data_IF_839027071935
#
_entry.id   IF_839027071935
#
_cell.length_a   1.000
_cell.length_b   1.000
_cell.length_c   1.000
_cell.angle_alpha   90.00
_cell.angle_beta   90.00
_cell.angle_gamma   90.00
#
_symmetry.space_group_name_H-M   'P 1'
#
loop_
_entity.id
_entity.type
_entity.pdbx_description
1 polymer ?
#
# COMPACT_ATOMS: atom_id res chain seq x y z
N UNK A 1 3.51 7.41 16.38
CA UNK A 1 4.48 6.67 15.43
C UNK A 1 4.83 7.25 13.79
N UNK A 2 5.97 7.65 13.76
CA UNK A 2 6.29 8.67 12.78
C UNK A 2 6.43 7.89 11.33
N UNK A 3 6.38 8.23 10.36
CA UNK A 3 5.72 7.86 8.96
C UNK A 3 7.65 6.89 9.05
N UNK A 4 8.80 8.05 9.07
CA UNK A 4 9.88 7.70 8.75
C UNK A 4 10.90 6.57 9.77
N UNK A 5 10.33 6.63 10.61
CA UNK A 5 10.61 5.07 12.10
C UNK A 5 10.18 3.73 11.42
N UNK A 6 8.69 3.81 11.11
CA UNK A 6 7.86 2.92 10.72
C UNK A 6 8.57 2.42 9.47
N UNK A 7 9.29 2.84 8.68
CA UNK A 7 9.98 2.39 7.31
C UNK A 7 10.97 1.45 7.69
N UNK A 8 11.69 2.31 8.69
CA UNK A 8 13.17 1.81 8.89
C UNK A 8 12.65 0.72 9.62
N UNK A 9 11.97 0.31 10.91
CA UNK A 9 11.79 -1.05 11.31
C UNK A 9 11.17 -1.93 10.38
N UNK A 10 10.17 -1.43 9.22
CA UNK A 10 9.66 -2.64 8.89
C UNK A 10 10.78 -2.90 7.61
N UNK A 11 11.67 -2.17 7.17
CA UNK A 11 12.80 -2.86 6.03
C UNK A 11 13.59 -3.83 6.79
N UNK A 12 13.31 -3.64 8.80
CA UNK A 12 14.55 -5.09 9.31
C UNK A 12 13.50 -6.31 9.56
N UNK A 13 12.55 -6.28 8.86
CA UNK A 13 11.58 -7.21 9.32
C UNK A 13 11.20 -8.47 8.08
N UNK A 14 11.14 -9.40 8.79
CA UNK A 14 11.01 -10.49 7.69
C UNK A 14 9.80 -10.96 6.72
N UNK A 15 9.79 -11.35 5.74
CA UNK A 15 9.06 -11.68 4.83
C UNK A 15 8.10 -12.85 4.92
N UNK A 16 6.59 -12.69 5.40
CA UNK A 16 6.18 -13.75 5.24
C UNK A 16 5.61 -14.79 3.35
N UNK A 17 6.45 -15.23 3.13
CA UNK A 17 5.85 -15.90 1.95
C UNK A 17 4.53 -16.14 1.29
N UNK A 18 3.87 -16.87 2.34
CA UNK A 18 2.28 -17.05 2.62
C UNK A 18 1.60 -15.96 2.08
N UNK A 19 1.50 -14.70 2.79
CA UNK A 19 1.10 -13.28 2.95
C UNK A 19 0.87 -12.91 1.33
N UNK A 20 2.68 -12.83 0.95
CA UNK A 20 2.95 -12.39 -0.52
C UNK A 20 2.80 -12.92 -1.53
N UNK A 21 2.46 -14.39 -1.42
CA UNK A 21 1.82 -15.11 -2.68
C UNK A 21 0.23 -15.11 -2.68
N UNK A 22 -0.53 -14.81 -1.23
CA UNK A 22 -2.07 -14.30 -1.77
C UNK A 22 -2.26 -13.03 -2.15
N UNK A 23 -1.36 -11.85 -2.27
CA UNK A 23 -1.43 -10.75 -2.79
C UNK A 23 -1.18 -10.90 -4.08
N UNK A 24 -0.21 -11.37 -4.08
CA UNK A 24 0.44 -11.29 -5.72
C UNK A 24 -0.50 -12.40 -6.82
N UNK A 25 -1.30 -12.87 -5.74
CA UNK A 25 -2.43 -13.80 -6.72
C UNK A 25 -3.56 -12.77 -6.81
N UNK A 26 -3.78 -11.96 -6.19
CA UNK A 26 -5.50 -11.31 -6.08
C UNK A 26 -5.02 -9.95 -7.32
N UNK A 27 -3.30 -9.47 -7.52
CA UNK A 27 -3.07 -8.64 -8.19
C UNK A 27 -2.40 -8.31 -9.28
N UNK A 28 -2.33 -10.01 -9.61
CA UNK A 28 -1.73 -10.18 -10.65
C UNK A 28 -0.30 -9.84 -10.69
N UNK A 29 0.46 -9.53 -9.49
CA UNK A 29 2.00 -8.50 -9.78
C UNK A 29 3.33 -9.23 -9.45
N UNK A 30 4.27 -8.84 -9.55
CA UNK A 30 5.28 -9.59 -8.47
C UNK A 30 5.82 -7.83 -7.62
N UNK A 31 6.01 -8.05 -6.33
CA UNK A 31 6.07 -6.85 -5.54
C UNK A 31 7.76 -6.59 -5.14
N UNK A 32 7.86 -5.55 -5.00
CA UNK A 32 8.78 -5.05 -4.27
C UNK A 32 9.24 -5.07 -3.02
N UNK A 33 10.80 -5.19 -2.94
CA UNK A 33 11.08 -5.79 -1.34
C UNK A 33 9.88 -5.19 0.16
N UNK A 34 9.60 -4.01 0.02
CA UNK A 34 9.46 -2.94 0.74
C UNK A 34 7.93 -3.04 1.07
N UNK A 35 7.60 -3.43 0.04
CA UNK A 35 5.86 -3.91 0.32
C UNK A 35 5.54 -5.24 0.70
N UNK A 36 6.43 -6.26 0.38
CA UNK A 36 6.55 -7.52 0.89
C UNK A 36 6.50 -7.55 2.54
N UNK A 37 7.58 -6.63 2.90
CA UNK A 37 7.80 -6.64 4.37
C UNK A 37 6.59 -6.19 5.20
N UNK A 38 6.23 -4.68 4.37
CA UNK A 38 5.04 -3.76 4.49
C UNK A 38 3.76 -5.00 5.24
N UNK A 39 3.28 -5.85 3.87
CA UNK A 39 2.28 -6.50 3.65
C UNK A 39 2.49 -8.02 4.81
N UNK A 40 3.47 -8.52 4.72
CA UNK A 40 4.51 -9.70 5.84
C UNK A 40 4.01 -9.13 7.12
N UNK A 41 3.68 -8.10 7.56
CA UNK A 41 4.14 -7.33 9.28
C UNK A 41 3.05 -6.16 9.77
N UNK A 42 1.99 -6.60 8.78
CA UNK A 42 0.53 -5.48 8.74
C UNK A 42 -0.86 -6.32 9.25
N UNK A 43 -0.25 -7.44 10.45
CA UNK A 43 -1.35 -8.05 10.80
C UNK A 43 -2.49 -7.23 11.23
N UNK A 44 -2.35 -5.89 11.74
CA UNK A 44 -3.02 -4.84 11.99
C UNK A 44 -2.73 -3.47 11.44
N UNK A 45 -3.73 -2.43 11.58
CA UNK A 45 -3.57 -1.21 10.33
C UNK A 45 -2.65 -0.62 11.31
N UNK A 46 -1.36 0.07 10.87
CA UNK A 46 -0.54 1.08 11.71
C UNK A 46 -0.93 2.45 11.42
N UNK A 47 -1.10 3.17 12.80
CA UNK A 47 -1.61 4.44 12.69
C UNK A 47 -0.35 5.45 12.97
N UNK A 48 -0.02 6.63 12.13
CA UNK A 48 0.96 7.30 11.79
C UNK A 48 0.43 8.81 13.18
N UNK A 49 1.06 9.54 13.32
CA UNK A 49 0.63 10.91 14.01
C UNK A 49 -0.28 11.56 13.06
N UNK A 50 0.42 11.78 12.01
CA UNK A 50 -0.53 12.73 10.90
C UNK A 50 -1.83 12.18 10.70
N UNK A 51 -2.15 11.09 10.83
CA UNK A 51 -3.58 10.57 10.68
C UNK A 51 -3.70 9.48 9.30
N UNK A 52 -2.44 8.89 8.72
CA UNK A 52 -2.16 8.85 7.51
C UNK A 52 -2.05 6.90 8.16
N UNK A 53 -2.78 5.91 7.55
CA UNK A 53 -2.61 4.88 8.21
C UNK A 53 -2.17 3.60 7.09
N UNK A 54 -1.33 3.16 7.65
CA UNK A 54 -1.18 1.79 6.73
C UNK A 54 -2.08 0.74 6.48
N UNK A 55 -2.80 0.15 5.46
CA UNK A 55 -3.73 -1.17 5.57
C UNK A 55 -3.12 -2.28 5.82
N UNK A 56 -3.97 -3.29 6.97
CA UNK A 56 -3.76 -4.37 7.23
C UNK A 56 -3.47 -5.12 5.77
N UNK A 57 -3.01 -6.08 6.47
CA UNK A 57 -3.00 -7.63 5.30
C UNK A 57 -4.29 -7.99 4.61
N UNK A 58 -5.21 -8.22 5.60
CA UNK A 58 -6.83 -8.13 5.10
C UNK A 58 -7.28 -7.08 4.34
N UNK A 59 -7.09 -6.00 4.87
CA UNK A 59 -7.46 -4.84 3.92
C UNK A 59 -7.27 -4.51 2.53
N UNK A 60 -5.49 -5.20 2.57
CA UNK A 60 -5.21 -4.87 0.57
C UNK A 60 -5.79 -6.19 0.31
N UNK A 61 -5.88 -7.33 0.66
CA UNK A 61 -6.42 -8.54 0.10
C UNK A 61 -7.56 -8.88 -0.40
N UNK A 62 -8.56 -7.29 0.25
CA UNK A 62 -9.99 -7.46 -0.25
C UNK A 62 -10.48 -6.24 -0.35
N UNK A 63 -9.09 -5.23 -0.90
CA UNK A 63 -9.35 -3.60 -1.13
C UNK A 63 -10.53 -3.63 -2.15
N UNK A 64 -10.66 -4.48 -3.41
CA UNK A 64 -11.19 -4.24 -4.69
C UNK A 64 -12.87 -4.45 -4.28
N UNK A 65 -13.46 -5.45 -3.73
CA UNK A 65 -14.29 -5.42 -2.85
C UNK A 65 -14.82 -4.40 -2.02
N UNK A 66 -13.95 -4.23 -1.16
CA UNK A 66 -14.49 -3.42 0.25
C UNK A 66 -14.64 -1.73 -0.59
N UNK A 67 -13.97 -1.31 -1.22
CA UNK A 67 -13.94 -0.25 -1.84
C UNK A 67 -14.04 -0.09 -3.43
N UNK A 68 -14.70 -0.90 -4.14
CA UNK A 68 -15.45 -1.52 -4.98
C UNK A 68 -14.49 -0.64 -6.35
N UNK A 69 -13.59 -1.19 -6.09
CA UNK A 69 -12.32 -0.13 -7.29
C UNK A 69 -11.49 -1.26 -8.20
N UNK A 70 -11.44 -1.52 -9.28
CA UNK A 70 -10.48 -2.23 -9.74
C UNK A 70 -9.59 -1.67 -10.18
N UNK A 71 -8.59 -2.12 -8.83
CA UNK A 71 -6.99 -1.90 -8.52
C UNK A 71 -6.30 -2.99 -9.69
N UNK A 72 -6.49 -3.69 -9.87
CA UNK A 72 -5.91 -4.97 -10.81
C UNK A 72 -6.17 -4.29 -12.19
N UNK A 73 -6.92 -4.16 -12.44
CA UNK A 73 -6.98 -3.46 -13.95
C UNK A 73 -6.47 -2.14 -14.41
N UNK A 74 -6.51 -1.29 -13.28
CA UNK A 74 -5.49 0.05 -13.25
C UNK A 74 -3.87 -0.17 -13.26
N UNK A 75 -3.56 -1.28 -12.35
CA UNK A 75 -2.32 -2.16 -11.90
C UNK A 75 -1.98 -1.10 -10.51
N UNK A 76 -2.96 -1.02 -9.89
CA UNK A 76 -1.96 -0.32 -8.79
C UNK A 76 -2.47 -1.16 -7.58
N UNK A 77 -1.35 -1.22 -6.31
CA UNK A 77 -2.25 -1.56 -5.38
C UNK A 77 -2.20 -0.46 -4.05
N UNK A 78 -3.65 -0.76 -3.12
CA UNK A 78 -3.39 0.08 -2.11
C UNK A 78 -2.46 -0.24 -0.75
N UNK A 79 -1.52 1.06 -0.23
CA UNK A 79 -0.71 0.67 0.68
C UNK A 79 -1.16 1.45 2.05
N UNK A 80 -1.89 2.42 1.74
CA UNK A 80 -2.17 3.05 3.42
C UNK A 80 -3.32 4.29 3.05
N UNK A 81 -4.17 4.48 3.80
CA UNK A 81 -5.26 5.55 3.78
C UNK A 81 -4.85 6.78 4.21
N UNK A 82 -4.79 7.64 3.77
CA UNK A 82 -4.82 8.97 3.53
C UNK A 82 -6.02 9.81 4.38
N UNK A 83 -6.99 8.98 4.80
CA UNK A 83 -8.25 10.09 4.61
C UNK A 83 -8.67 10.86 3.75
N UNK A 84 -10.44 10.94 3.78
CA UNK A 84 -11.22 11.40 2.79
C UNK A 84 -11.12 11.14 1.33
N UNK A 85 -11.17 9.90 1.45
CA UNK A 85 -10.89 8.88 -0.13
C UNK A 85 -9.61 9.05 -0.91
N UNK A 86 -8.56 9.15 -0.38
CA UNK A 86 -7.18 9.14 -0.66
C UNK A 86 -6.32 8.18 -0.18
N UNK A 87 -5.60 7.70 -1.22
CA UNK A 87 -5.03 6.49 -0.61
C UNK A 87 -3.61 6.66 -1.18
N UNK A 88 -2.52 6.45 -0.49
CA UNK A 88 -0.99 5.60 -0.71
C UNK A 88 -1.18 4.17 -1.73
N UNK A 89 -1.25 4.36 -3.24
CA UNK A 89 -0.94 3.25 -4.09
C UNK A 89 0.51 3.31 -4.24
N UNK A 90 0.70 1.85 -4.72
CA UNK A 90 2.09 1.45 -5.68
C UNK A 90 1.57 1.04 -6.90
N UNK A 91 2.22 1.22 -8.33
CA UNK A 91 1.68 1.58 -9.58
C UNK A 91 2.91 0.16 -10.02
N UNK A 92 2.54 -0.82 -9.92
CA UNK A 92 3.36 -2.10 -9.98
C UNK A 92 3.58 -2.66 -11.57
N UNK A 93 3.23 -1.84 -12.55
CA UNK A 93 3.49 -1.97 -13.90
C UNK A 93 4.45 -1.25 -14.23
N UNK A 94 4.59 0.08 -13.55
CA UNK A 94 5.46 1.28 -13.96
C UNK A 94 6.49 1.26 -12.85
N UNK A 95 6.38 0.76 -11.89
CA UNK A 95 7.39 1.20 -10.29
C UNK A 95 7.37 2.38 -10.10
N UNK A 96 6.30 2.64 -9.52
CA UNK A 96 6.36 4.12 -8.67
C UNK A 96 5.22 4.28 -7.40
N UNK A 97 5.19 5.55 -7.13
CA UNK A 97 4.05 5.74 -6.58
C UNK A 97 3.16 6.65 -6.36
N UNK A 98 2.15 6.70 -5.83
CA UNK A 98 1.13 8.03 -6.05
C UNK A 98 0.42 7.98 -5.01
N UNK A 99 -0.77 8.83 -4.89
CA UNK A 99 -1.82 9.16 -4.28
C UNK A 99 -3.21 9.08 -5.25
N UNK A 100 -4.02 8.17 -4.69
CA UNK A 100 -5.01 7.70 -5.66
C UNK A 100 -6.28 8.42 -4.84
N UNK A 101 -7.57 9.13 -5.55
CA UNK A 101 -8.55 9.13 -5.24
C UNK A 101 -9.88 7.98 -5.65
N UNK A 102 -10.38 7.39 -4.80
CA UNK A 102 -11.32 6.22 -4.88
C UNK A 102 -12.46 6.29 -5.24
N UNK A 103 -12.85 8.08 -5.14
CA UNK A 103 -14.12 8.78 -6.08
C UNK A 103 -13.98 8.86 -7.66
N UNK A 104 -12.48 10.19 -7.41
CA UNK A 104 -12.69 10.31 -9.20
C UNK A 104 -11.87 9.21 -9.83
N UNK A 105 -11.01 8.44 -9.09
CA UNK A 105 -10.37 7.54 -10.12
C UNK A 105 -8.98 8.49 -10.46
N UNK A 106 -8.88 8.68 -9.91
CA UNK A 106 -7.45 10.12 -9.97
C UNK A 106 -6.16 9.61 -9.56
N UNK A 107 -5.03 9.33 -9.88
CA UNK A 107 -3.80 9.35 -8.91
C UNK A 107 -2.89 10.71 -9.70
N UNK A 108 -2.52 11.04 -8.44
CA UNK A 108 -2.00 12.46 -8.04
C UNK A 108 -0.43 12.35 -6.99
N UNK A 109 0.22 13.27 -7.14
CA UNK A 109 1.30 13.26 -6.45
C UNK A 109 2.21 11.74 -6.84
N UNK A 110 2.59 11.70 -8.03
CA UNK A 110 3.64 10.46 -8.56
C UNK A 110 4.98 10.93 -7.99
N UNK A 111 5.34 9.93 -7.18
CA UNK A 111 7.01 9.58 -6.61
C UNK A 111 7.48 8.45 -7.18
N UNK A 112 8.66 8.49 -7.64
CA UNK A 112 9.82 7.00 -7.01
C UNK A 112 9.62 6.38 -5.89
N UNK A 113 9.94 6.83 -4.80
CA UNK A 113 9.81 6.41 -3.11
C UNK A 113 8.82 7.11 -2.48
N UNK A 114 7.85 6.01 -1.93
CA UNK A 114 6.78 5.79 -0.82
C UNK A 114 7.18 6.97 0.53
N UNK A 115 8.64 7.53 0.54
CA UNK A 115 9.37 8.15 1.76
C UNK A 115 8.92 9.61 1.40
N UNK A 116 8.49 10.30 0.14
CA UNK A 116 8.40 11.36 -0.30
C UNK A 116 6.88 11.79 0.15
N UNK A 117 5.55 10.99 0.03
CA UNK A 117 4.33 10.72 0.17
C UNK A 117 4.00 10.57 1.72
N UNK A 118 4.98 9.75 2.50
CA UNK A 118 4.80 10.06 3.89
C UNK A 118 5.51 10.65 4.63
N UNK A 119 5.67 12.03 4.21
CA UNK A 119 6.08 13.16 4.95
C UNK A 119 5.04 13.78 5.85
#
# INVERSE_FOLDING_TARGET
MTQKRYLECVSQKKVEEKKVLDIQKVYGAELPDLIKKIISNSDEPVFFDDGVRILSFKEILNAEKDLHVDFQSKGIIPIADCGENDFIVYHFKEAFWSKFNIIDEISFKKVKGVGELLK
#
